data_IF_915069708607
#
_entry.id   IF_915069708607
#
_cell.length_a   1.000
_cell.length_b   1.000
_cell.length_c   1.000
_cell.angle_alpha   90.00
_cell.angle_beta   90.00
_cell.angle_gamma   90.00
#
_symmetry.space_group_name_H-M   'P 1'
#
loop_
_entity.id
_entity.type
_entity.pdbx_description
1 polymer ?
#
# COMPACT_ATOMS: atom_id res chain seq x y z
N UNK A 1 -5.50 8.78 42.90
CA UNK A 1 -4.03 8.69 42.15
C UNK A 1 -4.52 7.75 42.22
N UNK A 2 -4.75 7.42 40.70
CA UNK A 2 -4.91 6.43 39.22
C UNK A 2 -4.03 6.81 38.19
N UNK A 3 -3.11 6.17 38.20
CA UNK A 3 -2.17 6.96 37.04
C UNK A 3 -2.52 5.22 35.47
N UNK A 4 -3.34 6.40 35.00
CA UNK A 4 -4.12 5.59 33.56
C UNK A 4 -2.69 5.27 33.13
N UNK A 5 -2.23 3.96 33.01
CA UNK A 5 -1.47 3.33 31.85
C UNK A 5 -1.68 3.26 30.23
N UNK A 6 -1.43 4.35 30.06
CA UNK A 6 -1.21 4.43 28.61
C UNK A 6 -0.62 3.15 27.93
N UNK A 7 -1.23 2.40 27.34
CA UNK A 7 -1.08 0.90 27.17
C UNK A 7 -0.50 1.91 25.47
N UNK A 8 0.93 1.71 24.44
CA UNK A 8 1.43 1.77 23.58
C UNK A 8 0.94 0.64 22.95
N UNK A 9 -0.25 0.89 21.67
CA UNK A 9 -0.35 -0.36 21.06
C UNK A 9 1.03 0.12 20.26
N UNK A 10 1.54 -1.70 20.72
CA UNK A 10 2.55 -2.15 19.84
C UNK A 10 2.15 -2.26 18.45
N UNK A 11 2.37 -1.58 17.39
CA UNK A 11 2.29 -1.97 15.97
C UNK A 11 2.55 -3.09 15.82
N UNK A 12 1.54 -4.02 15.00
CA UNK A 12 1.95 -5.23 15.03
C UNK A 12 2.63 -5.33 13.95
N UNK A 13 3.93 -6.84 13.92
CA UNK A 13 4.83 -7.21 12.74
C UNK A 13 4.09 -7.63 11.21
N UNK A 14 4.69 -6.65 10.15
CA UNK A 14 3.36 -7.00 9.15
C UNK A 14 4.50 -8.08 8.36
N UNK A 15 3.48 -9.18 7.80
CA UNK A 15 4.11 -9.94 7.30
C UNK A 15 3.73 -10.53 5.44
N UNK A 16 4.53 -10.53 4.86
CA UNK A 16 4.12 -10.54 2.92
C UNK A 16 4.55 -11.82 2.96
N UNK A 17 3.43 -12.84 2.25
CA UNK A 17 3.62 -14.23 1.77
C UNK A 17 4.13 -13.72 0.15
N UNK A 18 5.30 -14.32 -0.11
CA UNK A 18 5.82 -14.27 -1.79
C UNK A 18 6.23 -15.68 -2.28
N UNK A 19 5.81 -16.46 -2.88
CA UNK A 19 5.97 -17.61 -3.47
C UNK A 19 5.76 -18.58 -2.39
N UNK A 20 4.98 -18.67 -0.97
CA UNK A 20 4.38 -19.59 -0.13
C UNK A 20 5.55 -19.43 0.81
N UNK A 21 6.54 -18.56 0.38
CA UNK A 21 7.58 -18.23 2.29
C UNK A 21 6.65 -16.49 2.43
N UNK A 22 7.11 -16.46 4.23
CA UNK A 22 6.53 -15.14 4.70
C UNK A 22 7.85 -14.55 5.19
N UNK A 23 7.81 -13.63 4.96
CA UNK A 23 9.10 -12.33 5.16
C UNK A 23 8.15 -11.24 5.89
N UNK A 24 9.04 -10.57 7.11
CA UNK A 24 8.65 -9.43 8.63
C UNK A 24 9.72 -8.32 7.18
N UNK A 25 8.29 -7.51 6.78
CA UNK A 25 8.47 -6.55 5.52
C UNK A 25 8.62 -6.69 4.43
N UNK A 26 8.97 -6.26 3.14
CA UNK A 26 9.25 -6.32 1.99
C UNK A 26 10.18 -7.20 1.35
N UNK A 27 10.50 -8.33 1.29
CA UNK A 27 11.94 -9.11 0.60
C UNK A 27 12.41 -7.84 -0.70
N UNK A 28 13.71 -8.31 -0.27
CA UNK A 28 14.95 -7.39 -0.80
C UNK A 28 14.39 -7.84 -2.53
N UNK A 29 14.55 -6.88 -3.59
CA UNK A 29 14.20 -7.08 -4.76
C UNK A 29 12.75 -7.43 -5.09
N UNK A 30 12.20 -7.23 -4.48
CA UNK A 30 10.36 -7.51 -4.86
C UNK A 30 9.72 -6.16 -5.05
N UNK A 31 9.25 -5.73 -6.23
CA UNK A 31 8.82 -4.63 -6.23
C UNK A 31 7.73 -4.85 -7.61
N UNK A 32 7.77 -3.93 -8.06
CA UNK A 32 6.43 -3.60 -9.42
C UNK A 32 7.27 -4.26 -10.30
N UNK A 33 8.30 -4.52 -10.31
CA UNK A 33 8.59 -4.89 -11.66
C UNK A 33 8.08 -6.66 -11.89
N UNK A 34 8.51 -7.19 -10.57
CA UNK A 34 8.21 -8.67 -10.65
C UNK A 34 6.92 -8.69 -9.44
N UNK A 35 6.59 -8.04 -8.92
CA UNK A 35 4.81 -8.44 -8.80
C UNK A 35 3.89 -8.35 -9.98
N UNK A 36 2.56 -8.69 -10.04
CA UNK A 36 1.97 -8.74 -10.88
C UNK A 36 0.71 -8.71 -10.23
N UNK A 37 0.01 -8.47 -8.53
CA UNK A 37 -0.92 -8.36 -7.90
C UNK A 37 -0.48 -8.49 -6.12
N UNK A 38 -0.93 -7.88 -5.19
CA UNK A 38 -0.45 -8.00 -3.88
C UNK A 38 -2.39 -7.78 -3.36
N UNK A 39 -2.21 -8.87 -2.46
CA UNK A 39 -3.87 -9.12 -1.59
C UNK A 39 -3.92 -9.49 -0.35
N UNK A 40 -4.59 -8.32 0.24
CA UNK A 40 -4.56 -8.21 1.79
C UNK A 40 -5.45 -9.66 2.47
N UNK A 41 -5.08 -10.54 3.21
CA UNK A 41 -5.89 -10.83 3.70
C UNK A 41 -5.45 -10.64 5.29
N UNK A 42 -6.81 -10.89 5.72
CA UNK A 42 -7.20 -10.90 7.15
C UNK A 42 -8.00 -11.88 7.78
N UNK A 43 -7.17 -12.19 8.85
CA UNK A 43 -8.07 -13.31 9.48
C UNK A 43 -9.06 -12.96 10.47
N UNK A 44 -10.30 -13.47 11.18
CA UNK A 44 -11.07 -12.70 12.05
C UNK A 44 -9.94 -12.44 13.47
N UNK A 45 -9.01 -12.95 13.60
CA UNK A 45 -8.68 -12.45 14.81
C UNK A 45 -7.37 -11.02 14.61
N UNK A 46 -7.41 -10.30 13.38
CA UNK A 46 -6.69 -9.22 13.21
C UNK A 46 -5.16 -9.56 13.32
N UNK A 47 -4.99 -10.51 12.49
CA UNK A 47 -3.33 -10.48 11.72
C UNK A 47 -3.38 -10.47 9.83
N UNK A 48 -2.97 -9.47 9.93
CA UNK A 48 -2.46 -9.37 8.51
C UNK A 48 -1.78 -9.73 7.67
N UNK A 49 -1.54 -10.34 6.80
CA UNK A 49 -0.68 -11.13 5.72
C UNK A 49 -1.12 -10.35 4.18
N UNK A 50 -0.05 -9.64 3.82
CA UNK A 50 0.23 -9.11 2.56
C UNK A 50 0.85 -10.28 1.19
N UNK A 51 -0.13 -10.81 0.17
CA UNK A 51 0.35 -11.79 -0.74
C UNK A 51 0.44 -10.85 -1.51
N UNK A 52 1.33 -11.46 -2.11
CA UNK A 52 2.67 -10.37 -3.32
C UNK A 52 2.51 -12.12 -4.50
N UNK A 53 1.57 -11.60 -5.35
CA UNK A 53 2.13 -12.41 -6.81
C UNK A 53 3.03 -12.12 -7.61
N UNK A 54 3.74 -13.05 -7.54
CA UNK A 54 5.03 -12.58 -8.58
C UNK A 54 4.21 -12.64 -10.22
N UNK A 55 5.55 -12.20 -11.04
CA UNK A 55 4.52 -12.00 -12.51
C UNK A 55 5.08 -13.11 -12.96
N UNK A 56 4.46 -14.12 -14.09
CA UNK A 56 4.52 -15.26 -14.25
C UNK A 56 6.46 -15.21 -14.82
N UNK A 57 6.99 -16.55 -14.46
CA UNK A 57 8.76 -17.14 -14.77
C UNK A 57 9.29 -16.26 -13.65
N UNK A 58 8.66 -15.33 -12.82
CA UNK A 58 9.52 -14.55 -11.70
C UNK A 58 9.58 -15.89 -10.13
N UNK A 59 10.96 -16.14 -9.85
CA UNK A 59 10.85 -16.75 -9.08
C UNK A 59 11.58 -15.76 -7.51
N UNK A 60 11.74 -15.95 -6.48
CA UNK A 60 12.71 -15.80 -5.50
C UNK A 60 13.89 -16.09 -5.96
N UNK A 61 15.38 -15.46 -5.67
CA UNK A 61 16.21 -15.91 -5.35
C UNK A 61 16.83 -16.27 -4.30
N UNK A 62 17.48 -17.78 -4.04
CA UNK A 62 17.97 -18.67 -3.10
C UNK A 62 18.23 -17.34 -1.71
N UNK A 63 19.73 -16.05 -2.34
CA UNK A 63 19.39 -15.14 -1.41
C UNK A 63 18.25 -14.39 -0.41
N UNK A 64 17.37 -14.09 -1.56
CA UNK A 64 15.98 -13.53 -1.00
C UNK A 64 15.32 -14.79 0.15
N UNK A 65 15.61 -16.06 -0.20
CA UNK A 65 14.54 -17.18 0.43
C UNK A 65 15.26 -17.28 2.00
N UNK A 66 16.30 -16.98 2.33
CA UNK A 66 17.12 -16.77 2.96
C UNK A 66 16.89 -15.98 4.55
N UNK A 67 15.81 -14.91 3.90
CA UNK A 67 15.75 -13.65 4.71
C UNK A 67 13.81 -14.41 4.95
N UNK A 68 13.36 -15.62 4.46
CA UNK A 68 12.16 -15.82 4.91
C UNK A 68 11.70 -16.04 6.34
N UNK A 69 11.03 -15.57 6.93
CA UNK A 69 10.24 -15.87 8.33
C UNK A 69 9.85 -17.33 8.21
N UNK A 70 10.51 -17.83 9.44
CA UNK A 70 9.48 -19.29 9.65
C UNK A 70 7.94 -19.11 9.70
N UNK A 71 7.43 -19.80 9.40
CA UNK A 71 5.68 -19.83 9.54
C UNK A 71 5.28 -20.37 10.83
N UNK A 72 5.59 -21.12 11.36
CA UNK A 72 5.35 -21.21 13.29
C UNK A 72 5.67 -19.69 13.85
N UNK A 73 6.62 -18.82 13.50
CA UNK A 73 6.72 -17.47 14.07
C UNK A 73 5.73 -16.15 13.17
N UNK A 74 4.78 -16.84 12.37
CA UNK A 74 4.31 -16.07 12.10
C UNK A 74 2.52 -16.59 12.28
N UNK A 75 2.10 -15.61 13.04
CA UNK A 75 0.73 -15.95 13.57
C UNK A 75 -0.63 -15.83 12.50
N UNK A 76 -1.09 -16.78 12.30
CA UNK A 76 -2.14 -17.42 11.29
C UNK A 76 -1.75 -17.98 9.97
N UNK A 77 -0.22 -18.30 10.24
CA UNK A 77 0.59 -19.07 8.81
C UNK A 77 -0.09 -19.89 8.27
N UNK A 78 -0.61 -20.86 9.34
CA UNK A 78 -1.29 -22.11 8.53
C UNK A 78 -2.34 -22.09 8.37
N UNK A 79 -3.26 -21.24 8.50
CA UNK A 79 -4.52 -20.99 7.62
C UNK A 79 -3.84 -20.41 6.15
N UNK A 80 -3.00 -19.50 6.09
CA UNK A 80 -2.71 -18.55 5.32
C UNK A 80 -2.39 -19.67 4.04
N UNK A 81 -1.20 -20.74 4.43
CA UNK A 81 -0.41 -21.70 4.06
C UNK A 81 -1.50 -22.73 2.99
N UNK A 82 -2.75 -22.89 4.51
CA UNK A 82 -3.67 -24.20 3.63
C UNK A 82 -4.13 -23.79 2.32
N UNK A 83 -4.28 -22.03 2.57
CA UNK A 83 -5.48 -21.25 1.01
C UNK A 83 -4.41 -21.19 -0.16
N UNK A 84 -3.22 -20.71 0.60
CA UNK A 84 -2.49 -20.86 -0.68
C UNK A 84 -1.68 -22.24 -1.42
N UNK A 85 -1.99 -23.15 -0.69
CA UNK A 85 -1.60 -24.64 -1.23
C UNK A 85 -3.14 -25.10 -2.17
N UNK A 86 -4.16 -24.55 -1.65
CA UNK A 86 -5.26 -25.40 -1.73
C UNK A 86 -5.72 -24.77 -3.43
N UNK A 87 -4.65 -24.42 -4.68
CA UNK A 87 -4.52 -24.40 -5.70
C UNK A 87 -5.13 -25.76 -6.50
N UNK A 88 -6.03 -26.13 -6.07
CA UNK A 88 -6.84 -27.16 -6.64
C UNK A 88 -8.61 -26.98 -5.35
N UNK A 89 -9.00 -25.91 -5.98
CA UNK A 89 -10.66 -25.67 -6.04
C UNK A 89 -11.04 -26.16 -5.34
N UNK A 90 -10.83 -26.06 -4.40
CA UNK A 90 -12.10 -25.17 -3.07
C UNK A 90 -11.39 -23.77 -2.44
N UNK A 91 -11.96 -22.56 -2.48
CA UNK A 91 -11.91 -21.92 -1.58
C UNK A 91 -12.01 -22.38 -0.28
N UNK A 92 -11.63 -22.42 0.34
CA UNK A 92 -11.52 -22.54 2.28
C UNK A 92 -12.37 -21.07 2.06
N UNK A 93 -12.89 -20.55 2.93
CA UNK A 93 -13.45 -19.83 3.65
C UNK A 93 -12.46 -19.12 4.54
N UNK A 94 -11.13 -18.63 4.39
CA UNK A 94 -11.04 -17.91 5.06
C UNK A 94 -11.33 -16.41 5.19
N UNK A 95 -12.02 -16.32 6.12
CA UNK A 95 -12.96 -15.49 6.53
C UNK A 95 -12.30 -13.85 6.10
N UNK A 96 -11.79 -13.69 5.32
CA UNK A 96 -11.61 -12.33 5.07
C UNK A 96 -11.78 -12.21 3.09
N UNK A 97 -13.19 -11.85 3.16
CA UNK A 97 -12.79 -11.15 1.25
C UNK A 97 -12.00 -10.23 1.03
N UNK A 98 -11.46 -10.71 0.27
CA UNK A 98 -10.35 -9.31 -0.46
C UNK A 98 -10.91 -8.06 0.25
N UNK A 99 -10.77 -7.52 0.58
CA UNK A 99 -11.17 -5.94 0.85
C UNK A 99 -10.80 -5.11 -0.18
N UNK A 100 -11.17 -5.00 -0.96
CA UNK A 100 -11.14 -3.28 -1.52
C UNK A 100 -11.71 -2.39 -1.70
N UNK A 101 -11.32 -1.09 -1.98
CA UNK A 101 -11.44 0.18 -1.41
C UNK A 101 -13.08 0.07 -1.52
N UNK A 102 -13.80 -0.14 -0.61
CA UNK A 102 -15.80 0.26 -0.53
C UNK A 102 -15.65 2.10 -0.93
N UNK A 103 -15.76 3.01 -1.50
CA UNK A 103 -16.01 3.95 -1.63
C UNK A 103 -17.11 4.49 -0.82
N UNK A 104 -18.36 3.50 -0.56
CA UNK A 104 -19.22 3.79 0.58
C UNK A 104 -18.58 4.01 1.57
N UNK A 105 -17.77 3.30 2.22
CA UNK A 105 -17.02 3.33 3.64
C UNK A 105 -16.24 4.30 3.87
N UNK A 106 -15.84 4.97 2.84
CA UNK A 106 -14.42 6.37 3.11
C UNK A 106 -15.42 7.48 3.20
N UNK A 107 -16.40 8.02 1.84
CA UNK A 107 -16.89 9.16 1.12
C UNK A 107 -17.53 9.76 2.63
N UNK A 108 -17.22 10.92 3.12
CA UNK A 108 -17.63 11.57 3.96
C UNK A 108 -17.11 11.62 5.82
N UNK A 109 -15.97 10.87 5.40
CA UNK A 109 -15.30 10.42 6.66
C UNK A 109 -14.11 11.31 6.77
N UNK A 110 -13.20 11.08 7.79
CA UNK A 110 -12.22 12.18 7.77
C UNK A 110 -10.92 10.78 7.68
N UNK A 111 -9.82 12.05 6.64
CA UNK A 111 -9.15 11.65 6.07
C UNK A 111 -8.01 10.74 7.58
N UNK A 112 -7.31 9.57 7.95
CA UNK A 112 -6.79 9.07 8.62
C UNK A 112 -5.19 9.77 8.97
N UNK A 113 -5.44 9.80 10.68
CA UNK A 113 -3.56 9.94 10.78
C UNK A 113 -2.89 9.62 9.90
N UNK A 114 -1.69 10.15 9.37
CA UNK A 114 -0.25 9.44 8.80
C UNK A 114 0.94 10.38 8.99
N UNK A 115 1.78 9.56 8.51
CA UNK A 115 3.58 9.98 8.53
C UNK A 115 4.12 9.14 7.90
N UNK A 116 4.05 9.64 6.31
CA UNK A 116 5.14 9.23 5.60
C UNK A 116 6.21 10.03 4.77
N UNK A 117 6.90 9.60 4.14
CA UNK A 117 8.16 10.67 3.82
C UNK A 117 8.26 10.03 2.16
N UNK A 118 8.61 11.33 1.51
CA UNK A 118 8.48 11.62 0.24
C UNK A 118 10.07 11.20 -0.50
N UNK A 119 10.11 11.04 -1.55
CA UNK A 119 11.18 10.77 -2.14
C UNK A 119 12.75 11.59 -2.16
N UNK A 120 12.24 12.81 -1.65
CA UNK A 120 13.11 13.72 -1.14
C UNK A 120 13.47 13.74 -0.01
N UNK A 121 12.84 12.62 0.80
CA UNK A 121 13.30 12.54 2.36
C UNK A 121 12.44 13.50 3.19
N UNK A 122 11.41 14.38 3.00
CA UNK A 122 10.79 14.73 3.53
C UNK A 122 9.78 14.39 3.97
N UNK A 123 9.43 14.81 5.40
CA UNK A 123 8.03 14.39 6.10
C UNK A 123 7.18 15.06 5.87
N UNK A 124 5.51 14.49 5.47
CA UNK A 124 4.67 14.59 5.26
C UNK A 124 3.55 13.83 6.88
N UNK A 125 2.84 14.42 7.34
CA UNK A 125 1.70 14.10 8.10
C UNK A 125 0.18 15.16 7.97
N UNK A 126 -1.04 14.53 8.32
CA UNK A 126 -2.10 14.73 8.16
C UNK A 126 -1.92 16.73 8.46
N UNK A 127 -1.11 17.02 9.85
CA UNK A 127 -0.78 18.34 10.06
C UNK A 127 -0.44 19.29 8.99
N UNK A 128 0.66 18.95 7.97
CA UNK A 128 0.73 19.21 7.10
C UNK A 128 -0.09 20.17 5.65
N UNK A 129 -1.31 18.50 5.56
CA UNK A 129 -2.15 19.01 4.44
C UNK A 129 -3.47 19.70 4.99
N UNK A 130 -3.87 19.71 6.16
CA UNK A 130 -5.06 20.61 7.01
C UNK A 130 -5.29 21.78 6.71
N UNK A 131 -6.36 22.22 6.37
CA UNK A 131 -6.90 23.28 6.29
C UNK A 131 -6.94 23.51 4.64
N UNK A 132 -6.13 22.75 3.36
CA UNK A 132 -5.91 22.54 1.94
C UNK A 132 -6.70 21.09 1.96
N UNK A 133 -7.25 21.73 0.63
CA UNK A 133 -7.67 20.67 -0.05
C UNK A 133 -6.37 19.53 -0.44
N UNK A 134 -6.53 18.52 -0.41
CA UNK A 134 -5.66 17.34 -0.84
C UNK A 134 -5.87 16.22 -1.66
N UNK A 135 -5.40 16.08 -3.15
CA UNK A 135 -5.32 14.88 -3.95
C UNK A 135 -4.82 14.04 -3.47
N UNK A 136 -4.84 12.34 -3.29
CA UNK A 136 -4.24 11.34 -3.12
C UNK A 136 -4.15 10.15 -3.64
N UNK A 137 -3.27 10.06 -5.20
CA UNK A 137 -3.19 9.33 -5.68
C UNK A 137 -2.50 8.02 -6.17
N UNK A 138 -3.46 6.89 -6.04
CA UNK A 138 -2.24 5.81 -6.33
C UNK A 138 -1.75 5.12 -7.70
N UNK A 139 -0.32 4.75 -7.34
CA UNK A 139 -0.06 4.18 -8.84
C UNK A 139 1.02 3.50 -8.86
N UNK A 140 1.64 2.76 -9.87
CA UNK A 140 2.96 2.05 -9.58
C UNK A 140 3.44 2.18 -10.70
N UNK A 141 4.67 1.91 -10.68
CA UNK A 141 5.74 1.77 -11.90
C UNK A 141 5.26 0.67 -13.61
N UNK A 142 5.19 0.06 -12.95
CA UNK A 142 4.40 -0.73 -14.25
C UNK A 142 2.79 -0.51 -14.25
N UNK A 143 2.07 0.41 -13.84
CA UNK A 143 0.37 0.47 -14.30
C UNK A 143 0.28 1.43 -15.29
N UNK A 144 0.55 1.08 -16.29
CA UNK A 144 -0.13 1.37 -17.72
C UNK A 144 -1.13 2.34 -17.62
N UNK A 145 -2.33 2.06 -17.50
CA UNK A 145 -2.96 3.29 -17.26
C UNK A 145 -3.18 4.37 -15.98
N UNK A 146 -2.49 4.06 -15.27
CA UNK A 146 -1.81 5.59 -14.26
C UNK A 146 -0.58 6.24 -14.93
N UNK A 147 -0.07 5.31 -15.63
CA UNK A 147 0.97 6.44 -16.17
C UNK A 147 0.75 7.14 -17.05
N UNK A 148 -0.58 6.98 -17.93
CA UNK A 148 -1.73 7.53 -19.47
C UNK A 148 -2.38 8.98 -18.66
N UNK A 149 -2.48 8.40 -17.42
CA UNK A 149 -3.35 9.65 -16.47
C UNK A 149 -2.56 11.00 -16.19
N UNK A 150 -1.01 10.31 -15.85
CA UNK A 150 -0.39 11.42 -15.50
C UNK A 150 -0.36 12.62 -16.16
N UNK A 151 -0.31 13.49 -17.16
CA UNK A 151 -0.07 14.23 -18.12
C UNK A 151 -1.78 15.14 -17.90
N UNK A 152 -2.86 14.63 -17.45
CA UNK A 152 -3.81 15.23 -17.25
C UNK A 152 -3.87 15.53 -15.47
N UNK A 153 -3.99 14.65 -14.54
CA UNK A 153 -3.32 14.69 -13.72
C UNK A 153 -2.52 16.14 -13.01
N UNK A 154 -1.56 15.72 -13.95
CA UNK A 154 -0.49 17.35 -13.93
C UNK A 154 -1.02 18.45 -14.22
N UNK A 155 -2.26 18.75 -15.00
CA UNK A 155 -2.96 20.04 -15.45
C UNK A 155 -3.57 20.35 -14.36
N UNK A 156 -4.02 19.49 -13.32
CA UNK A 156 -4.55 19.66 -12.33
C UNK A 156 -4.06 20.95 -11.13
N UNK A 157 -2.55 20.66 -11.17
CA UNK A 157 -1.47 21.60 -10.56
C UNK A 157 -1.94 22.86 -10.88
N UNK A 158 -1.56 22.98 -12.17
CA UNK A 158 -1.92 24.51 -12.65
C UNK A 158 -3.22 25.25 -12.54
N UNK A 159 -4.75 24.34 -12.64
CA UNK A 159 -5.53 24.98 -12.37
C UNK A 159 -6.27 24.91 -11.03
N UNK A 160 -5.56 24.62 -9.89
CA UNK A 160 -5.87 24.34 -8.57
C UNK A 160 -5.07 24.26 -7.40
N UNK A 161 -3.98 25.15 -7.61
CA UNK A 161 -2.62 25.26 -7.40
C UNK A 161 -2.65 25.07 -5.65
N UNK A 162 -3.91 25.48 -4.89
CA UNK A 162 -3.88 25.51 -3.74
C UNK A 162 -4.03 24.19 -3.25
N UNK A 163 -4.10 23.02 -3.95
CA UNK A 163 -4.38 21.79 -3.22
C UNK A 163 -3.08 21.03 -3.42
N UNK A 164 -3.12 20.27 -2.25
CA UNK A 164 -1.82 19.57 -2.02
C UNK A 164 -2.00 18.38 -2.97
N UNK A 165 -1.01 17.68 -3.72
CA UNK A 165 -0.90 16.55 -4.41
C UNK A 165 -0.22 15.45 -4.33
N UNK A 166 -0.45 14.68 -3.61
CA UNK A 166 0.77 13.57 -3.01
C UNK A 166 0.06 12.33 -4.21
N UNK A 167 1.27 11.42 -4.43
CA UNK A 167 0.99 10.37 -5.45
C UNK A 167 2.36 9.27 -4.67
N UNK A 168 1.17 8.14 -4.18
CA UNK A 168 1.65 6.96 -3.24
C UNK A 168 1.73 5.47 -3.95
N UNK A 169 2.90 5.31 -3.77
CA UNK A 169 3.17 3.49 -4.40
C UNK A 169 4.44 2.74 -3.72
N UNK A 170 4.27 1.88 -3.55
CA UNK A 170 4.98 0.75 -2.85
C UNK A 170 6.30 0.53 -4.06
N UNK A 171 6.57 0.85 -4.62
CA UNK A 171 7.77 1.24 -5.46
C UNK A 171 8.69 1.66 -4.77
N UNK A 172 10.02 1.54 -4.91
CA UNK A 172 11.14 2.14 -4.60
C UNK A 172 11.54 3.67 -5.38
N UNK A 173 12.12 4.75 -4.39
CA UNK A 173 12.39 5.93 -4.78
C UNK A 173 13.03 5.80 -6.23
N UNK A 174 14.07 4.95 -6.09
CA UNK A 174 14.97 4.86 -7.12
C UNK A 174 13.74 4.31 -8.58
N UNK A 175 12.91 3.25 -8.58
CA UNK A 175 11.80 3.01 -9.56
C UNK A 175 10.93 4.30 -9.94
N UNK A 176 10.77 5.13 -8.65
CA UNK A 176 9.59 6.23 -9.59
C UNK A 176 10.38 7.22 -10.06
N UNK A 177 11.77 7.47 -9.75
CA UNK A 177 12.89 8.71 -10.33
C UNK A 177 12.64 8.11 -11.87
N UNK A 178 13.36 6.63 -12.52
CA UNK A 178 13.31 6.22 -13.33
C UNK A 178 12.08 6.13 -14.52
N UNK A 179 10.76 6.53 -14.17
CA UNK A 179 9.59 6.87 -14.28
C UNK A 179 9.31 7.78 -14.89
N UNK A 180 9.13 8.84 -13.75
CA UNK A 180 9.37 10.40 -14.08
C UNK A 180 9.98 11.12 -15.24
N UNK A 181 11.12 11.15 -14.96
CA UNK A 181 12.61 11.23 -15.69
C UNK A 181 11.68 11.14 -16.90
N UNK A 182 10.73 10.07 -17.87
CA UNK A 182 10.62 9.95 -18.87
C UNK A 182 9.17 10.76 -19.23
N UNK A 183 8.23 10.27 -18.28
CA UNK A 183 6.74 10.68 -18.13
C UNK A 183 6.88 11.35 -16.78
N UNK A 184 6.80 12.40 -16.44
CA UNK A 184 6.57 13.41 -15.71
C UNK A 184 5.43 13.46 -14.92
N UNK A 185 5.50 12.84 -13.76
CA UNK A 185 4.10 13.14 -12.64
C UNK A 185 5.00 14.00 -11.57
N UNK A 186 4.05 15.32 -11.64
CA UNK A 186 4.61 16.86 -10.90
C UNK A 186 4.01 16.69 -9.56
N UNK A 187 3.17 15.34 -8.89
CA UNK A 187 2.30 15.46 -7.91
C UNK A 187 4.20 14.97 -6.89
N UNK A 188 3.88 15.05 -5.17
CA UNK A 188 4.40 15.05 -4.39
C UNK A 188 4.84 13.11 -4.36
N UNK A 189 6.15 12.57 -4.64
CA UNK A 189 5.91 11.08 -4.38
C UNK A 189 6.72 10.36 -2.93
N UNK A 190 5.60 9.71 -3.19
CA UNK A 190 5.66 9.34 -1.69
C UNK A 190 5.60 7.27 -1.83
N UNK A 191 7.27 6.81 -1.60
CA UNK A 191 7.81 5.39 -2.05
C UNK A 191 7.76 4.84 -0.97
N UNK A 192 8.02 3.78 -1.30
CA UNK A 192 7.93 2.75 -0.23
C UNK A 192 6.85 2.56 0.91
N UNK A 193 5.45 3.09 0.37
CA UNK A 193 4.77 3.25 0.82
C UNK A 193 3.62 2.04 1.10
N UNK A 194 3.27 1.84 2.15
CA UNK A 194 2.18 0.79 2.28
C UNK A 194 0.72 1.08 3.08
N UNK A 195 1.17 2.26 4.04
CA UNK A 195 0.42 2.60 4.39
C UNK A 195 -1.03 2.65 4.29
N UNK A 196 -0.89 3.60 3.12
CA UNK A 196 -2.05 4.13 2.28
C UNK A 196 -2.78 3.32 1.46
N UNK A 197 -2.00 1.89 1.19
CA UNK A 197 -2.79 0.99 0.42
C UNK A 197 -3.21 0.30 1.72
N UNK A 198 -2.98 0.10 2.53
CA UNK A 198 -3.40 -1.26 3.63
C UNK A 198 -4.45 -0.40 4.46
N UNK A 199 -4.60 1.16 4.71
CA UNK A 199 -5.51 1.62 5.46
C UNK A 199 -6.51 1.64 4.81
N UNK A 200 -6.62 2.08 2.73
CA UNK A 200 -7.44 2.19 2.06
C UNK A 200 -8.09 0.68 1.10
N UNK A 201 -7.35 0.17 2.06
CA UNK A 201 -7.63 -1.78 1.10
C UNK A 201 -7.47 -1.37 -0.49
N UNK A 202 -6.49 -0.69 -0.96
CA UNK A 202 -6.30 -0.18 -2.09
C UNK A 202 -6.05 -1.53 -2.84
N UNK A 203 -6.64 -2.42 -3.65
CA UNK A 203 -6.33 -3.94 -4.56
C UNK A 203 -5.99 -3.34 -5.98
N UNK A 204 -6.58 -2.28 -6.47
CA UNK A 204 -6.17 -2.29 -7.87
C UNK A 204 -5.84 -0.52 -8.36
N UNK A 205 -5.11 0.21 -9.14
CA UNK A 205 -5.28 1.12 -9.53
C UNK A 205 -4.89 1.32 -10.92
N UNK A 206 -5.39 2.79 -11.48
CA UNK A 206 -5.27 3.85 -10.36
C UNK A 206 -6.34 3.75 -9.63
N UNK A 207 -6.45 4.39 -8.38
CA UNK A 207 -7.47 5.14 -8.02
C UNK A 207 -7.05 6.73 -7.06
N UNK A 208 -7.75 7.51 -6.77
CA UNK A 208 -7.50 8.88 -6.74
C UNK A 208 -8.98 8.76 -5.55
N UNK A 209 -7.89 9.48 -4.24
CA UNK A 209 -8.70 10.11 -3.14
C UNK A 209 -9.18 11.37 -3.14
N UNK A 210 -10.15 12.36 -2.85
CA UNK A 210 -10.35 14.07 -2.85
C UNK A 210 -10.39 14.17 -1.24
N UNK A 211 -9.57 15.30 -0.82
CA UNK A 211 -10.05 15.43 0.87
C UNK A 211 -10.22 16.68 0.45
N UNK A 212 -11.32 17.35 1.50
CA UNK A 212 -11.20 18.60 1.18
C UNK A 212 -10.59 19.42 2.63
N UNK A 213 -10.87 20.55 2.37
CA UNK A 213 -10.65 21.72 3.20
C UNK A 213 -10.57 21.72 5.01
N UNK A 214 -11.48 20.32 5.05
CA UNK A 214 -11.97 19.81 6.45
C UNK A 214 -11.14 18.67 6.82
N UNK A 215 -10.15 17.98 6.04
CA UNK A 215 -9.71 16.54 6.14
C UNK A 215 -10.76 15.69 5.88
N UNK A 216 -12.63 16.04 4.94
CA UNK A 216 -12.98 14.68 4.54
C UNK A 216 -12.56 14.35 3.36
N UNK A 217 -12.98 13.01 3.38
CA UNK A 217 -12.41 12.14 2.04
C UNK A 217 -14.35 12.74 1.28
N UNK A 218 -14.00 12.93 0.05
CA UNK A 218 -14.91 13.33 -1.27
C UNK A 218 -15.33 12.29 -2.20
#
# INVERSE_FOLDING_TARGET
VGAGLCSAQTAGKKYYLVGGLFFEGMPPGVGSDNVAAFIIHEDGARHEVTELRLRKGIVLSEEVREYATPADEVPGAEAFLMSYRGGTGKKLPIGGAVQTLKKEEWIGKAFPEFKVKDIEGQEWSKADVTGRPMVLNFWYTGCGPCIREMPELNKWIEVYPDVTYLATTFDSAAQIKKIVESRPFLFTQIADDLFFFETFHVSGMPVTILVDKKGIIR
#
